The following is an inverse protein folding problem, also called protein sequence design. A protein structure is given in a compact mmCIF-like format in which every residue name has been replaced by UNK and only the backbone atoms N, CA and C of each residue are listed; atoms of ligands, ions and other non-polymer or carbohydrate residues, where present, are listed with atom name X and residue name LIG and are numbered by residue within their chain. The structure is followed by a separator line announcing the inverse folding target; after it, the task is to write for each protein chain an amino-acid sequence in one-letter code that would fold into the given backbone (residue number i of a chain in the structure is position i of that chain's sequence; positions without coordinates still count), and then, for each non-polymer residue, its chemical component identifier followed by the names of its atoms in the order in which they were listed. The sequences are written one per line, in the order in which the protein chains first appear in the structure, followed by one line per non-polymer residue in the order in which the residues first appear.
data_IF_680963653854
#
_entry.id   IF_680963653854
#
_cell.length_a   1.000
_cell.length_b   1.000
_cell.length_c   1.000
_cell.angle_alpha   90.00
_cell.angle_beta   90.00
_cell.angle_gamma   90.00
#
_symmetry.space_group_name_H-M   'P 1'
#
loop_
_entity.id
_entity.type
_entity.pdbx_description
1 polymer ?
#
# COMPACT_ATOMS: atom_id res chain seq x y z
N UNK A 1 -15.31 28.35 -13.04
CA UNK A 1 -14.65 28.23 -12.10
C UNK A 1 -13.80 28.16 -11.83
N UNK A 2 -12.44 28.51 -11.77
CA UNK A 2 -10.95 28.38 -12.01
C UNK A 2 -10.99 27.78 -10.70
N UNK A 3 -10.95 26.45 -10.33
CA UNK A 3 -10.07 25.66 -9.51
C UNK A 3 -9.21 26.46 -8.82
N UNK A 4 -8.04 26.95 -9.08
CA UNK A 4 -6.63 27.20 -9.00
C UNK A 4 -6.00 28.27 -9.35
N UNK A 5 -6.34 29.98 -9.24
CA UNK A 5 -6.45 31.01 -9.67
C UNK A 5 -4.34 31.45 -9.24
N UNK A 6 -4.41 31.15 -8.09
CA UNK A 6 -2.82 31.24 -7.39
C UNK A 6 -1.84 30.17 -7.92
N UNK A 7 -2.27 29.21 -8.85
CA UNK A 7 -1.29 28.59 -10.00
C UNK A 7 -0.67 29.28 -10.37
N UNK A 8 -1.66 29.73 -11.49
CA UNK A 8 -1.21 30.56 -12.50
C UNK A 8 -0.80 32.07 -12.35
N UNK A 9 -0.54 32.52 -11.03
CA UNK A 9 -0.09 34.02 -10.36
C UNK A 9 1.20 33.06 -10.23
N UNK A 10 1.57 32.45 -9.74
CA UNK A 10 3.19 31.80 -9.59
C UNK A 10 4.14 31.99 -10.85
N UNK A 11 5.42 32.11 -10.09
CA UNK A 11 6.61 32.76 -11.01
C UNK A 11 6.51 31.30 -11.88
N UNK A 12 6.61 31.30 -13.36
CA UNK A 12 6.77 30.22 -14.08
C UNK A 12 7.70 29.44 -13.95
N UNK A 13 9.01 29.89 -13.05
CA UNK A 13 10.25 29.53 -12.94
C UNK A 13 9.86 28.22 -11.60
N UNK A 14 9.29 28.31 -10.45
CA UNK A 14 9.00 27.20 -9.62
C UNK A 14 8.05 26.22 -10.00
N UNK A 15 7.49 26.58 -11.05
CA UNK A 15 6.65 25.68 -11.68
C UNK A 15 7.61 24.26 -12.87
N UNK A 16 8.43 25.25 -13.28
CA UNK A 16 9.52 24.54 -14.30
C UNK A 16 10.33 23.81 -13.85
N UNK A 17 11.12 24.20 -12.47
CA UNK A 17 12.05 23.42 -11.78
C UNK A 17 11.44 21.76 -11.01
N UNK A 18 10.13 22.35 -10.58
CA UNK A 18 9.23 20.65 -9.84
C UNK A 18 9.45 19.86 -11.01
N UNK A 19 8.95 20.51 -12.35
CA UNK A 19 8.45 19.50 -13.83
C UNK A 19 9.95 19.18 -14.11
N UNK A 20 11.23 20.18 -14.38
CA UNK A 20 12.05 19.34 -14.89
C UNK A 20 12.97 18.17 -13.85
N UNK A 21 12.60 18.27 -12.64
CA UNK A 21 13.21 17.59 -11.65
C UNK A 21 12.46 15.78 -11.64
N UNK A 22 10.77 16.27 -12.07
CA UNK A 22 10.17 15.09 -11.92
C UNK A 22 10.67 13.76 -13.06
N UNK A 23 10.61 15.19 -14.48
CA UNK A 23 11.12 14.75 -15.71
C UNK A 23 12.42 13.69 -15.62
N UNK A 24 13.08 14.16 -14.69
CA UNK A 24 14.63 13.57 -14.47
C UNK A 24 14.43 12.81 -13.57
N UNK A 25 13.79 12.52 -12.67
CA UNK A 25 13.54 11.71 -11.69
C UNK A 25 12.45 9.85 -12.91
N UNK A 26 12.21 10.40 -13.67
CA UNK A 26 11.12 8.75 -14.73
C UNK A 26 9.81 9.49 -14.71
N UNK A 27 9.45 10.84 -13.49
CA UNK A 27 7.74 10.41 -13.76
C UNK A 27 7.56 10.47 -15.25
N UNK A 28 6.63 9.97 -15.61
CA UNK A 28 5.92 10.14 -17.02
C UNK A 28 5.38 11.28 -16.95
N UNK A 29 5.31 12.00 -18.34
CA UNK A 29 4.41 13.21 -18.70
C UNK A 29 3.07 12.91 -18.34
N UNK A 30 2.03 11.97 -18.69
CA UNK A 30 0.93 11.45 -17.99
C UNK A 30 0.87 11.77 -16.61
N UNK A 31 1.50 11.18 -15.87
CA UNK A 31 1.52 11.12 -14.59
C UNK A 31 1.91 12.78 -14.13
N UNK A 32 2.68 13.52 -14.66
CA UNK A 32 3.02 14.92 -13.78
C UNK A 32 2.03 15.65 -14.46
N UNK A 33 1.56 15.96 -15.76
CA UNK A 33 -0.08 15.92 -15.95
C UNK A 33 -1.22 15.64 -15.49
N UNK A 34 -1.64 14.77 -14.75
CA UNK A 34 -2.27 14.06 -13.84
C UNK A 34 -2.25 15.13 -12.19
N UNK A 35 -1.08 15.44 -12.41
CA UNK A 35 -0.08 15.78 -10.90
C UNK A 35 -0.65 17.41 -10.57
N UNK A 36 -0.52 17.97 -12.16
CA UNK A 36 -0.68 19.46 -12.10
C UNK A 36 -2.35 19.64 -11.74
N UNK A 37 -2.89 19.11 -12.60
CA UNK A 37 -4.37 18.62 -12.86
C UNK A 37 -5.34 18.76 -11.19
N UNK A 38 -4.74 17.33 -10.49
CA UNK A 38 -4.88 16.94 -9.24
C UNK A 38 -4.36 17.49 -8.05
N UNK A 39 -3.31 17.75 -8.15
CA UNK A 39 -2.51 18.55 -6.84
C UNK A 39 -1.71 19.49 -7.31
N UNK A 40 -1.98 20.50 -7.98
CA UNK A 40 -1.64 22.05 -8.35
C UNK A 40 -0.82 22.81 -7.28
N UNK A 41 -1.02 22.72 -6.80
CA UNK A 41 -0.57 23.06 -4.68
C UNK A 41 1.55 22.59 -4.63
N UNK A 42 1.20 21.62 -5.28
CA UNK A 42 2.84 20.93 -5.35
C UNK A 42 3.83 21.40 -5.89
N UNK A 43 2.96 22.33 -6.91
CA UNK A 43 4.02 22.97 -7.72
C UNK A 43 4.48 24.60 -7.50
N UNK A 44 3.64 24.99 -6.71
CA UNK A 44 4.05 26.33 -6.22
C UNK A 44 4.11 26.99 -4.71
N UNK A 45 3.46 25.48 -4.12
CA UNK A 45 3.20 26.23 -2.29
C UNK A 45 4.30 25.85 -1.64
N UNK A 46 5.33 24.54 -2.37
CA UNK A 46 5.77 24.01 -1.46
C UNK A 46 7.17 24.10 -1.64
N UNK A 47 8.01 25.16 -2.48
CA UNK A 47 8.62 25.98 -2.61
C UNK A 47 9.89 24.36 -2.81
N UNK A 48 10.06 23.72 -3.73
CA UNK A 48 11.39 22.68 -3.99
C UNK A 48 11.15 21.94 -3.04
N UNK A 49 10.14 21.32 -1.65
CA UNK A 49 10.26 20.08 -1.30
C UNK A 49 10.04 18.94 -2.13
N UNK A 50 9.41 18.88 -2.97
CA UNK A 50 9.49 17.69 -4.01
C UNK A 50 10.45 17.00 -4.38
N UNK A 51 11.84 17.86 -4.76
CA UNK A 51 13.34 17.57 -4.77
C UNK A 51 13.61 17.02 -3.56
N UNK A 52 13.75 17.94 -2.30
CA UNK A 52 14.09 17.77 -0.84
C UNK A 52 13.61 16.41 -0.84
N UNK A 53 12.64 16.36 -0.72
CA UNK A 53 12.02 14.91 0.17
C UNK A 53 12.26 13.63 -0.82
N UNK A 54 12.35 13.92 -2.34
CA UNK A 54 12.97 12.88 -3.35
C UNK A 54 14.14 11.95 -3.09
N UNK A 55 14.68 13.19 -3.64
CA UNK A 55 16.59 13.09 -3.25
C UNK A 55 16.73 12.31 -1.38
N UNK A 56 16.28 13.26 -0.91
CA UNK A 56 16.24 12.44 0.57
C UNK A 56 15.83 11.32 1.18
N UNK A 57 15.11 10.50 0.33
CA UNK A 57 14.31 9.35 0.04
C UNK A 57 14.88 8.13 -0.66
N UNK A 58 15.74 9.41 -1.56
CA UNK A 58 16.42 7.87 -2.79
C UNK A 58 17.85 8.04 -2.10
N UNK A 59 18.49 9.09 -1.01
CA UNK A 59 19.74 8.33 -0.55
C UNK A 59 19.10 7.44 0.63
N UNK A 60 18.11 7.34 1.51
CA UNK A 60 17.56 6.63 2.23
C UNK A 60 17.64 5.10 1.26
N UNK A 61 17.12 5.19 0.65
CA UNK A 61 16.82 3.09 -0.19
C UNK A 61 18.19 2.98 -1.15
N UNK A 62 18.95 3.93 -1.19
CA UNK A 62 20.36 3.31 -1.75
C UNK A 62 20.73 2.89 -0.68
N UNK A 63 20.84 3.69 0.73
CA UNK A 63 21.65 3.32 1.54
C UNK A 63 21.24 1.57 2.26
N UNK A 64 19.86 1.56 1.98
CA UNK A 64 19.28 0.17 2.61
C UNK A 64 19.64 -0.89 1.83
N UNK A 65 19.29 -0.81 0.29
CA UNK A 65 19.24 -1.65 -0.77
C UNK A 65 20.11 -0.91 -1.94
N UNK A 66 21.63 -1.20 -2.20
CA UNK A 66 22.47 -0.21 -3.14
C UNK A 66 21.91 -0.86 -4.55
N UNK A 67 21.31 -1.94 -4.72
CA UNK A 67 20.39 -2.30 -5.97
C UNK A 67 18.94 -2.30 -5.83
N UNK A 68 18.33 -1.10 -5.44
CA UNK A 68 16.85 -1.18 -5.68
C UNK A 68 16.75 -0.42 -6.79
N UNK A 69 15.38 -0.38 -7.86
CA UNK A 69 15.11 -0.05 -8.73
C UNK A 69 14.50 1.60 -8.06
N UNK A 70 15.88 2.72 -8.23
CA UNK A 70 15.17 4.10 -7.65
C UNK A 70 14.63 4.24 -9.01
N UNK A 71 14.46 4.24 -10.17
CA UNK A 71 14.03 5.12 -11.36
C UNK A 71 12.51 4.70 -11.38
N UNK A 72 12.26 3.39 -10.70
CA UNK A 72 10.70 3.20 -10.84
C UNK A 72 10.04 3.53 -9.12
N UNK A 73 10.69 3.44 -7.73
CA UNK A 73 10.23 3.43 -6.83
C UNK A 73 9.80 5.10 -6.64
N UNK A 74 10.73 5.85 -6.83
CA UNK A 74 10.32 7.97 -6.56
C UNK A 74 9.20 7.79 -7.85
N UNK A 75 9.28 7.70 -9.16
CA UNK A 75 7.61 8.25 -9.37
C UNK A 75 6.36 7.27 -8.79
N UNK A 76 6.29 6.37 -8.55
CA UNK A 76 5.55 5.09 -8.07
C UNK A 76 5.11 6.00 -6.91
N UNK A 77 5.77 6.39 -5.62
CA UNK A 77 5.73 7.29 -4.85
C UNK A 77 4.96 8.76 -5.05
N UNK A 78 5.67 9.31 -6.08
CA UNK A 78 4.58 10.75 -6.58
C UNK A 78 3.84 10.94 -6.66
N UNK A 79 3.39 9.71 -7.57
CA UNK A 79 1.82 9.09 -7.85
C UNK A 79 1.02 8.89 -7.04
N UNK A 80 1.11 8.06 -6.01
CA UNK A 80 0.09 7.35 -5.28
C UNK A 80 0.22 8.14 -3.45
N UNK A 81 1.09 9.11 -3.36
CA UNK A 81 1.18 9.52 -2.14
C UNK A 81 2.06 11.15 -2.02
N UNK A 82 1.04 11.70 -2.95
CA UNK A 82 1.70 13.50 -3.04
C UNK A 82 1.71 14.33 -2.20
N UNK A 83 1.09 14.14 -1.05
CA UNK A 83 0.70 14.79 0.43
C UNK A 83 2.48 14.48 0.99
N UNK A 84 3.08 13.62 0.86
CA UNK A 84 4.38 13.11 1.30
C UNK A 84 4.85 14.18 0.90
N UNK A 85 5.35 14.56 -0.07
CA UNK A 85 6.23 15.22 -1.10
C UNK A 85 6.04 17.09 -0.80
N UNK A 86 4.83 17.05 0.44
CA UNK A 86 4.84 19.01 0.70
C UNK A 86 5.11 18.59 1.91
N UNK A 87 5.85 17.87 2.43
CA UNK A 87 6.22 17.46 4.06
C UNK A 87 7.98 18.23 4.26
N UNK A 88 8.38 18.44 5.46
CA UNK A 88 9.71 18.79 5.79
C UNK A 88 10.84 17.37 5.67
N UNK A 89 11.98 17.03 5.61
CA UNK A 89 12.96 16.25 5.59
C UNK A 89 12.70 15.46 7.11
N UNK A 90 12.79 16.82 8.00
CA UNK A 90 12.86 16.26 9.37
C UNK A 90 11.39 15.55 9.88
N UNK A 91 10.35 15.92 9.63
CA UNK A 91 9.04 15.04 9.57
C UNK A 91 9.47 13.64 9.00
N UNK A 92 9.86 13.57 7.51
CA UNK A 92 9.61 12.53 7.45
C UNK A 92 11.22 11.67 8.13
N UNK A 93 12.13 12.18 8.70
CA UNK A 93 13.09 11.61 9.03
C UNK A 93 12.73 10.97 10.41
N UNK A 94 12.17 11.27 11.17
CA UNK A 94 11.53 11.08 12.55
C UNK A 94 10.73 9.66 12.31
N UNK A 95 9.87 9.48 11.53
CA UNK A 95 9.00 8.36 11.10
C UNK A 95 10.24 6.99 10.29
N UNK A 96 10.85 7.30 9.76
CA UNK A 96 12.18 6.45 8.71
C UNK A 96 12.93 6.09 10.47
N UNK A 97 13.47 7.42 11.20
CA UNK A 97 14.30 6.59 12.00
C UNK A 97 13.38 5.43 13.36
N UNK A 98 11.98 6.05 13.87
CA UNK A 98 11.10 5.19 14.32
C UNK A 98 10.82 3.90 13.99
N UNK A 99 10.62 4.09 12.95
CA UNK A 99 10.62 2.41 11.80
C UNK A 99 11.83 1.51 12.41
N UNK A 100 13.05 2.11 12.10
CA UNK A 100 14.23 1.44 12.26
C UNK A 100 14.35 0.76 13.78
N UNK A 101 14.14 1.72 14.58
CA UNK A 101 13.98 1.34 16.08
C UNK A 101 12.87 0.17 16.26
N UNK A 102 11.85 0.07 15.32
CA UNK A 102 10.86 -1.34 15.72
C UNK A 102 11.63 -2.73 14.47
N UNK A 103 12.97 -2.04 14.18
CA UNK A 103 13.31 -3.31 13.20
C UNK A 103 13.21 -3.55 11.91
N UNK A 104 12.72 -2.44 10.98
CA UNK A 104 12.38 -2.35 9.64
C UNK A 104 14.02 -1.31 9.01
N UNK A 105 15.10 -2.71 8.72
CA UNK A 105 15.78 -2.37 7.76
C UNK A 105 15.71 -2.74 6.18
N UNK A 106 16.80 -2.50 5.84
CA UNK A 106 16.86 -3.52 4.49
C UNK A 106 15.61 -2.95 3.26
N UNK A 107 15.09 -4.22 2.77
CA UNK A 107 14.23 -4.62 1.91
C UNK A 107 13.04 -4.38 2.49
N UNK A 108 12.79 -4.40 3.77
CA UNK A 108 11.45 -4.36 4.26
C UNK A 108 11.26 -3.08 4.52
N UNK A 109 12.42 -2.14 4.88
CA UNK A 109 11.93 -0.46 5.33
C UNK A 109 11.63 -0.31 3.66
N UNK A 110 12.68 -0.24 2.76
CA UNK A 110 12.29 0.13 1.31
C UNK A 110 11.02 -0.13 0.33
N UNK A 111 10.32 -1.57 1.29
CA UNK A 111 8.82 -1.97 1.09
C UNK A 111 8.25 -0.64 1.17
N UNK A 112 8.23 -0.76 2.43
CA UNK A 112 7.49 0.88 3.45
C UNK A 112 7.71 1.51 2.65
N UNK A 113 8.94 2.03 2.34
CA UNK A 113 8.89 3.72 1.59
C UNK A 113 8.03 3.42 0.24
N UNK A 114 8.02 2.51 -0.51
CA UNK A 114 7.88 1.92 -2.05
C UNK A 114 5.90 2.11 -1.59
N UNK A 115 5.59 1.38 -0.82
CA UNK A 115 4.05 0.77 -0.93
C UNK A 115 3.35 1.25 0.90
N UNK A 116 3.84 2.22 1.19
CA UNK A 116 3.19 2.62 2.34
C UNK A 116 3.79 4.23 2.52
N UNK A 117 4.38 4.80 1.88
CA UNK A 117 4.75 6.30 1.71
C UNK A 117 4.17 6.82 2.97
N UNK A 118 2.72 6.86 2.93
CA UNK A 118 2.14 7.51 4.13
C UNK A 118 2.10 7.42 5.45
N UNK A 119 2.72 6.51 5.65
CA UNK A 119 3.61 5.85 7.13
C UNK A 119 4.65 6.98 7.81
N UNK A 120 5.11 7.52 5.99
CA UNK A 120 6.40 8.65 6.64
C UNK A 120 5.77 9.88 7.07
N UNK A 121 4.72 10.39 6.67
CA UNK A 121 4.07 11.48 7.06
C UNK A 121 2.97 12.09 8.08
N UNK A 122 2.20 10.73 8.76
CA UNK A 122 1.55 10.52 9.73
C UNK A 122 2.20 10.50 10.82
N UNK A 123 1.45 10.76 12.19
CA UNK A 123 2.01 10.84 13.60
C UNK A 123 2.46 9.25 13.79
N UNK A 124 3.85 9.57 14.64
CA UNK A 124 4.54 8.81 15.36
C UNK A 124 4.03 8.09 16.51
N UNK A 125 2.83 8.69 17.13
CA UNK A 125 2.52 8.24 17.98
C UNK A 125 1.23 7.17 17.22
N UNK A 126 0.17 7.34 16.22
CA UNK A 126 -0.31 6.28 15.21
C UNK A 126 0.16 5.03 15.13
N UNK A 127 1.58 5.36 14.65
CA UNK A 127 2.56 4.22 13.95
C UNK A 127 2.65 3.22 15.33
N UNK A 128 2.98 3.77 16.38
CA UNK A 128 3.43 3.16 17.58
C UNK A 128 1.98 2.30 18.34
N UNK A 129 0.97 3.35 17.81
CA UNK A 129 -0.35 2.71 18.61
C UNK A 129 -0.42 1.58 17.79
N UNK A 130 -0.70 1.68 16.27
CA UNK A 130 -1.18 0.30 14.91
C UNK A 130 0.18 -0.64 15.30
N UNK A 131 1.69 -0.48 15.55
CA UNK A 131 2.40 -1.54 15.78
C UNK A 131 1.89 -2.11 16.84
N UNK A 132 1.38 -1.42 18.49
CA UNK A 132 0.68 -2.50 19.22
C UNK A 132 0.13 -2.78 18.99
N UNK A 133 -1.27 -2.32 18.77
CA UNK A 133 -2.56 -3.08 17.98
C UNK A 133 -2.42 -4.40 17.30
N UNK A 134 -1.60 -4.36 16.04
CA UNK A 134 -1.38 -5.86 15.66
C UNK A 134 -0.17 -6.63 16.29
N UNK A 135 0.60 -6.34 17.21
CA UNK A 135 0.78 -7.37 18.07
C UNK A 135 -0.38 -8.33 18.71
N UNK A 136 -1.34 -7.48 19.59
CA UNK A 136 -2.40 -7.82 20.19
C UNK A 136 -3.18 -8.34 19.17
N UNK A 137 -3.69 -7.81 18.63
CA UNK A 137 -4.99 -8.23 17.97
C UNK A 137 -4.55 -9.29 17.11
N UNK A 138 -3.35 -9.37 16.89
CA UNK A 138 -3.08 -10.53 15.89
C UNK A 138 -2.60 -11.86 16.28
N UNK A 139 -1.87 -11.70 17.62
CA UNK A 139 -1.26 -12.29 18.99
C UNK A 139 0.62 -12.65 17.68
N UNK A 140 0.86 -11.19 17.59
CA UNK A 140 2.54 -11.16 16.77
C UNK A 140 3.47 -10.97 17.87
N UNK A 141 4.70 -11.72 17.72
CA UNK A 141 5.79 -11.05 17.98
C UNK A 141 6.41 -10.23 16.87
N UNK A 142 7.38 -9.03 17.34
CA UNK A 142 8.28 -8.53 16.73
C UNK A 142 8.64 -8.59 15.23
N UNK A 143 8.91 -9.84 15.84
CA UNK A 143 9.69 -10.55 13.80
C UNK A 143 8.57 -10.76 13.24
N UNK A 144 7.55 -11.13 13.76
CA UNK A 144 6.27 -11.52 13.13
C UNK A 144 5.41 -10.28 12.22
N UNK A 145 5.29 -9.66 12.96
CA UNK A 145 4.85 -7.99 12.66
C UNK A 145 5.61 -7.46 11.84
N UNK A 146 7.05 -7.96 11.43
CA UNK A 146 7.90 -7.23 10.79
C UNK A 146 7.80 -7.62 9.32
N UNK A 147 7.53 -9.15 9.42
CA UNK A 147 7.45 -10.13 7.98
C UNK A 147 5.69 -9.60 7.98
N UNK A 148 4.50 -9.67 8.67
CA UNK A 148 3.30 -9.02 8.62
C UNK A 148 3.57 -7.74 7.94
N UNK A 149 3.93 -7.02 7.79
CA UNK A 149 3.98 -5.53 7.22
C UNK A 149 4.63 -5.87 6.32
N UNK A 150 6.07 -5.97 5.81
CA UNK A 150 6.86 -6.07 4.90
C UNK A 150 5.66 -7.12 4.00
N UNK A 151 4.95 -7.81 4.01
CA UNK A 151 3.84 -8.68 2.93
C UNK A 151 2.97 -7.53 2.65
N UNK A 152 2.49 -6.77 3.44
CA UNK A 152 1.60 -5.81 3.31
C UNK A 152 1.94 -4.03 4.34
N UNK A 153 2.79 -3.27 3.62
CA UNK A 153 3.36 -2.73 4.39
C UNK A 153 1.89 -1.38 4.59
N UNK A 154 0.80 -1.79 3.28
CA UNK A 154 -0.17 -0.32 3.73
C UNK A 154 -1.21 -1.07 5.38
N UNK A 155 -0.85 -2.12 5.92
CA UNK A 155 -1.62 -1.92 7.14
C UNK A 155 -0.94 -0.70 7.85
N UNK A 156 -0.04 -0.03 8.00
CA UNK A 156 -0.01 0.48 9.18
C UNK A 156 -0.41 2.21 9.13
N UNK A 157 -1.71 1.94 7.93
CA UNK A 157 -2.39 3.42 7.83
C UNK A 157 -3.59 2.95 7.39
N UNK A 158 -4.03 2.02 7.37
CA UNK A 158 -5.63 1.34 7.47
C UNK A 158 -6.36 1.95 8.33
N UNK A 159 -7.24 1.89 8.52
CA UNK A 159 -8.66 2.31 9.35
C UNK A 159 -8.30 0.88 10.96
N UNK A 160 -8.17 1.13 11.69
CA UNK A 160 -9.03 0.28 12.62
C UNK A 160 -9.87 -0.30 12.74
N UNK A 161 -11.09 0.30 12.54
CA UNK A 161 -12.62 -0.57 11.90
C UNK A 161 -12.02 -1.20 10.86
N UNK A 162 -11.33 -1.03 10.09
CA UNK A 162 -11.31 -1.88 8.39
C UNK A 162 -10.59 -3.16 9.16
N UNK A 163 -9.52 -2.83 9.70
CA UNK A 163 -8.58 -4.16 10.15
C UNK A 163 -9.39 -5.26 11.31
N UNK A 164 -10.58 -4.84 12.30
CA UNK A 164 -11.38 -5.24 12.42
C UNK A 164 -12.37 -5.95 12.09
N UNK A 165 -13.41 -5.25 11.42
CA UNK A 165 -14.34 -6.25 10.44
C UNK A 165 -13.64 -7.33 9.24
N UNK A 166 -12.38 -7.45 8.98
CA UNK A 166 -11.76 -7.97 8.07
C UNK A 166 -11.68 -9.22 8.90
N UNK A 167 -10.70 -9.31 9.91
CA UNK A 167 -10.21 -10.16 11.24
C UNK A 167 -11.21 -10.83 11.75
N UNK A 168 -12.38 -10.05 12.36
CA UNK A 168 -13.61 -11.00 12.74
C UNK A 168 -14.63 -11.35 11.68
N UNK A 169 -14.57 -11.18 10.50
CA UNK A 169 -15.31 -12.10 9.14
C UNK A 169 -14.25 -13.05 9.33
N UNK A 170 -12.75 -13.33 9.27
CA UNK A 170 -12.47 -13.55 8.61
C UNK A 170 -11.80 -15.70 9.86
N UNK A 171 -11.60 -15.49 10.90
CA UNK A 171 -11.54 -15.62 12.19
C UNK A 171 -13.20 -16.27 12.62
N UNK A 172 -13.49 -15.32 12.90
CA UNK A 172 -14.89 -15.87 13.96
C UNK A 172 -15.75 -16.56 13.14
N UNK A 173 -16.12 -15.41 12.05
CA UNK A 173 -17.76 -16.38 10.98
C UNK A 173 -16.83 -17.00 9.73
N UNK A 174 -16.45 -16.60 9.47
CA UNK A 174 -15.18 -18.43 7.76
C UNK A 174 -14.96 -19.03 9.10
N UNK A 175 -14.04 -19.39 10.12
CA UNK A 175 -13.59 -20.20 10.46
C UNK A 175 -11.79 -20.70 10.38
N UNK A 176 -11.07 -19.32 9.71
CA UNK A 176 -10.20 -19.54 9.52
C UNK A 176 -9.47 -19.89 10.85
N UNK A 177 -8.56 -20.61 10.56
CA UNK A 177 -7.09 -19.93 11.75
C UNK A 177 -6.52 -18.97 11.42
N UNK A 178 -6.07 -18.41 12.58
CA UNK A 178 -5.25 -17.60 13.27
C UNK A 178 -4.02 -17.14 12.19
N UNK A 179 -2.80 -18.34 11.97
CA UNK A 179 -1.97 -18.67 11.42
C UNK A 179 -2.01 -18.41 9.93
N UNK A 180 -3.03 -19.03 9.44
CA UNK A 180 -3.20 -18.65 7.98
C UNK A 180 -4.02 -17.35 7.49
N UNK A 181 -4.37 -16.72 8.52
CA UNK A 181 -4.98 -14.86 8.38
C UNK A 181 -3.40 -14.48 8.84
N UNK A 182 -2.61 -14.22 8.84
CA UNK A 182 -1.35 -13.82 9.57
C UNK A 182 -0.66 -13.98 8.85
N UNK A 183 -0.48 -15.09 8.36
CA UNK A 183 0.77 -15.89 7.13
C UNK A 183 0.37 -15.04 5.52
N UNK A 184 -0.86 -14.20 5.64
CA UNK A 184 -1.31 -13.34 3.96
C UNK A 184 -2.18 -12.55 4.75
N UNK A 185 -1.31 -11.77 4.81
CA UNK A 185 -2.01 -9.93 4.93
C UNK A 185 -2.42 -9.65 4.16
N UNK A 186 -2.62 -9.35 3.11
CA UNK A 186 -2.92 -9.28 1.40
C UNK A 186 -4.50 -9.13 1.78
N UNK A 187 -5.30 -9.88 2.50
CA UNK A 187 -6.51 -10.30 3.24
C UNK A 187 -7.07 -9.13 3.07
N UNK A 188 -6.47 -8.27 4.32
CA UNK A 188 -6.27 -7.15 4.71
C UNK A 188 -6.42 -5.82 3.60
N UNK A 189 -6.21 -5.91 2.27
CA UNK A 189 -6.22 -5.14 0.91
C UNK A 189 -7.98 -5.27 0.79
N UNK A 190 -8.73 -5.96 0.93
CA UNK A 190 -9.80 -6.51 -0.03
C UNK A 190 -10.75 -5.69 1.46
N UNK A 191 -11.84 -5.51 0.70
CA UNK A 191 -13.37 -5.12 1.41
C UNK A 191 -14.20 -6.59 2.35
N UNK A 192 -14.72 -6.61 3.22
CA UNK A 192 -15.44 -7.80 3.68
C UNK A 192 -16.57 -8.10 3.15
N UNK A 193 -17.25 -7.36 1.90
CA UNK A 193 -18.60 -8.12 1.09
C UNK A 193 -17.70 -9.22 0.38
N UNK A 194 -16.47 -7.99 -0.07
CA UNK A 194 -15.71 -8.85 -1.64
C UNK A 194 -14.99 -10.32 -1.00
N UNK A 195 -14.97 -10.23 0.36
CA UNK A 195 -14.20 -11.72 0.66
C UNK A 195 -15.65 -12.75 0.82
N UNK A 196 -16.15 -12.17 1.38
CA UNK A 196 -17.63 -13.36 1.58
C UNK A 196 -18.09 -13.83 0.52
N UNK A 197 -18.34 -12.71 -0.32
CA UNK A 197 -19.06 -13.12 -1.64
C UNK A 197 -18.59 -14.09 -2.68
N UNK A 198 -17.05 -14.03 -2.37
CA UNK A 198 -16.08 -14.98 -2.74
C UNK A 198 -16.16 -16.82 -2.00
N UNK A 199 -16.08 -16.20 -0.64
CA UNK A 199 -16.22 -17.30 0.01
C UNK A 199 -17.93 -18.27 -0.18
N UNK A 200 -18.75 -17.25 -0.25
CA UNK A 200 -19.54 -18.52 -0.36
C UNK A 200 -19.90 -18.90 -2.06
N UNK A 201 -18.97 -18.23 -2.98
CA UNK A 201 -18.89 -18.52 -4.06
C UNK A 201 -18.07 -20.38 -3.95
N UNK A 202 -16.82 -19.96 -3.35
CA UNK A 202 -15.85 -21.39 -2.99
C UNK A 202 -16.86 -22.36 -2.25
N UNK A 203 -17.85 -22.07 -1.62
CA UNK A 203 -18.33 -22.93 -0.79
C UNK A 203 -19.74 -23.88 -1.66
N UNK A 204 -20.56 -22.91 -2.43
CA UNK A 204 -21.31 -23.62 -3.07
C UNK A 204 -20.83 -24.50 -4.37
N UNK A 205 -19.59 -24.22 -4.61
CA UNK A 205 -18.97 -24.81 -5.77
C UNK A 205 -18.16 -26.29 -5.04
N UNK A 206 -18.33 -26.50 -3.47
CA UNK A 206 -17.50 -27.35 -3.02
C UNK A 206 -16.59 -27.10 -3.28
N UNK A 207 -15.19 -26.35 -3.05
CA UNK A 207 -14.40 -25.92 -3.48
C UNK A 207 -13.34 -26.57 -2.49
N UNK A 208 -11.99 -28.00 -3.24
CA UNK A 208 -11.49 -28.72 -2.07
C UNK A 208 -9.89 -28.24 -2.05
N UNK A 209 -9.78 -27.01 -2.76
CA UNK A 209 -8.39 -26.53 -2.26
C UNK A 209 -7.62 -25.26 -1.17
N UNK A 210 -7.05 -24.62 -1.24
CA UNK A 210 -6.94 -23.43 0.12
C UNK A 210 -7.27 -22.31 -0.59
N UNK A 211 -8.61 -22.38 0.52
CA UNK A 211 -9.51 -21.15 0.74
C UNK A 211 -8.50 -19.59 0.12
N UNK A 212 -7.74 -19.07 0.94
CA UNK A 212 -6.99 -17.81 1.56
C UNK A 212 -6.37 -17.58 0.25
N UNK A 213 -5.37 -18.04 -0.30
CA UNK A 213 -4.73 -17.75 -1.82
C UNK A 213 -6.29 -17.66 -2.86
N UNK A 214 -7.06 -18.32 -2.79
CA UNK A 214 -7.92 -18.28 -3.55
C UNK A 214 -8.89 -17.28 -3.36
N UNK A 215 -9.37 -16.53 -1.92
CA UNK A 215 -10.37 -15.09 -2.12
C UNK A 215 -8.94 -14.23 -2.20
N UNK A 216 -8.24 -13.98 -2.69
CA UNK A 216 -7.29 -12.56 -2.94
C UNK A 216 -7.21 -12.94 -4.08
N UNK A 217 -6.79 -13.81 -5.25
CA UNK A 217 -6.48 -14.09 -6.73
C UNK A 217 -7.16 -12.81 -7.44
N UNK A 218 -6.32 -12.82 -8.61
CA UNK A 218 -7.08 -11.53 -9.86
C UNK A 218 -8.29 -12.24 -10.24
N UNK A 219 -9.28 -11.27 -9.81
CA UNK A 219 -10.91 -11.51 -10.58
C UNK A 219 -10.77 -12.60 -11.52
N UNK A 220 -10.12 -12.24 -12.72
CA UNK A 220 -10.40 -12.94 -14.23
C UNK A 220 -10.13 -14.16 -13.78
N UNK A 221 -8.76 -14.40 -12.72
CA UNK A 221 -8.13 -16.13 -12.38
C UNK A 221 -9.29 -16.83 -11.47
N UNK A 222 -10.09 -15.83 -10.75
CA UNK A 222 -11.12 -16.19 -9.80
C UNK A 222 -11.89 -16.34 -10.56
N UNK A 223 -12.73 -16.07 -11.95
CA UNK A 223 -13.75 -16.41 -12.39
C UNK A 223 -13.35 -17.31 -13.07
N UNK A 224 -12.23 -17.37 -13.91
CA UNK A 224 -12.60 -18.87 -14.60
C UNK A 224 -11.85 -20.18 -14.00
N UNK A 225 -11.49 -19.95 -12.66
CA UNK A 225 -11.49 -20.97 -11.94
C UNK A 225 -12.55 -21.78 -11.41
N UNK A 226 -13.88 -20.82 -11.23
CA UNK A 226 -15.09 -21.09 -10.52
C UNK A 226 -15.55 -21.46 -12.21
N UNK A 227 -15.63 -20.85 -12.95
CA UNK A 227 -16.23 -21.43 -14.14
C UNK A 227 -16.17 -22.92 -14.82
N UNK A 228 -14.85 -23.33 -14.69
CA UNK A 228 -13.63 -24.79 -14.76
C UNK A 228 -14.34 -25.89 -13.51
N UNK A 229 -14.30 -25.47 -12.74
CA UNK A 229 -15.09 -25.78 -11.56
C UNK A 229 -17.02 -26.54 -11.93
N UNK A 230 -17.47 -25.77 -12.32
CA UNK A 230 -18.64 -25.30 -12.57
C UNK A 230 -19.23 -26.20 -14.15
N UNK A 231 -18.40 -26.66 -14.69
CA UNK A 231 -18.19 -27.51 -16.20
C UNK A 231 -18.33 -28.77 -15.68
N UNK A 232 -16.74 -29.10 -14.56
CA UNK A 232 -16.54 -30.25 -14.62
C UNK A 232 -17.92 -30.97 -13.38
N UNK A 233 -18.63 -30.40 -12.59
CA UNK A 233 -19.72 -30.94 -11.85
C UNK A 233 -21.08 -31.20 -12.83
N UNK A 234 -21.25 -30.42 -14.09
CA UNK A 234 -22.32 -30.56 -14.99
C UNK A 234 -21.99 -31.83 -15.88
N UNK A 235 -20.73 -32.23 -15.78
CA UNK A 235 -20.29 -33.17 -16.86
C UNK A 235 -20.35 -34.54 -16.02
N UNK A 236 -20.19 -34.55 -14.69
CA UNK A 236 -20.18 -35.40 -13.86
C UNK A 236 -21.77 -35.66 -13.62
N UNK A 237 -22.32 -34.52 -13.01
CA UNK A 237 -24.03 -34.93 -13.20
C UNK A 237 -24.71 -35.39 -14.24
N UNK A 238 -24.29 -35.68 -15.34
CA UNK A 238 -24.90 -36.21 -16.77
C UNK A 238 -24.73 -37.35 -17.22
N UNK A 239 -23.63 -38.14 -16.71
CA UNK A 239 -22.68 -39.09 -16.58
C UNK A 239 -23.17 -39.94 -15.99
N UNK A 240 -23.97 -39.80 -14.73
CA UNK A 240 -24.30 -41.05 -13.54
C UNK A 240 -25.91 -40.68 -13.49
#
# INVERSE_FOLDING_TARGET
MQRVPRFFMSSPSVVQDIVNYMVNVGVSNKNIRNLIIFSPSLFYRVKGRPQQIGNYLLTVIQKQQPNADVISILPHMLRNDVKLFSRTVNEVSRNLKFLSELGFEGENLVKIIRYCPSALRIGTDFLQRRWDYLKERLVLNDKEVILFVTKYPRILTLADEKIEDIFDFLFEKAGFQLQNIVKNPRLFERSRPHLEERLQILLEVKYKGDFIPMLTVWGKVFDQRIAKLKQMSDIKDRTD
#
